data_IF_077377463715
#
_entry.id   IF_077377463715
#
_cell.length_a   1.000
_cell.length_b   1.000
_cell.length_c   1.000
_cell.angle_alpha   90.00
_cell.angle_beta   90.00
_cell.angle_gamma   90.00
#
_symmetry.space_group_name_H-M   'P 1'
#
loop_
_entity.id
_entity.type
_entity.pdbx_description
1 polymer ?
#
# COMPACT_ATOMS: atom_id res chain seq x y z
N UNK A 1 7.50 -27.73 -10.44
CA UNK A 1 6.44 -27.23 -11.05
C UNK A 1 6.49 -27.53 -12.16
N UNK A 2 5.62 -27.12 -13.45
CA UNK A 2 6.25 -27.39 -15.11
C UNK A 2 7.56 -26.79 -15.06
N UNK A 3 8.67 -27.56 -15.73
CA UNK A 3 9.92 -26.62 -16.68
C UNK A 3 9.54 -25.31 -17.15
N UNK A 4 8.44 -24.93 -17.40
CA UNK A 4 7.99 -23.79 -18.11
C UNK A 4 7.40 -22.76 -16.75
N UNK A 5 7.13 -22.96 -16.29
CA UNK A 5 6.78 -22.35 -14.95
C UNK A 5 7.98 -22.25 -14.23
N UNK A 6 9.23 -22.56 -13.87
CA UNK A 6 10.49 -22.34 -13.10
C UNK A 6 11.17 -21.81 -14.16
N UNK A 7 11.27 -21.69 -15.93
CA UNK A 7 11.86 -20.76 -16.39
C UNK A 7 11.58 -19.29 -16.21
N UNK A 8 10.12 -19.48 -16.40
CA UNK A 8 9.50 -18.05 -15.88
C UNK A 8 9.33 -17.59 -14.73
N UNK A 9 9.54 -18.10 -13.27
CA UNK A 9 9.77 -17.57 -11.85
C UNK A 9 11.39 -16.89 -12.10
N UNK A 10 12.06 -17.86 -12.77
CA UNK A 10 13.48 -17.05 -12.78
C UNK A 10 13.67 -16.18 -13.75
N UNK A 11 13.27 -16.12 -14.88
CA UNK A 11 13.32 -14.86 -15.69
C UNK A 11 12.87 -13.45 -15.33
N UNK A 12 11.70 -13.60 -14.29
CA UNK A 12 11.10 -12.88 -13.90
C UNK A 12 11.53 -11.91 -12.66
N UNK A 13 12.43 -13.10 -11.63
CA UNK A 13 13.21 -13.17 -10.90
C UNK A 13 14.71 -11.83 -11.46
N UNK A 14 14.97 -12.62 -12.33
CA UNK A 14 16.26 -11.67 -13.13
C UNK A 14 15.96 -10.41 -13.59
N UNK A 15 15.06 -10.05 -13.72
CA UNK A 15 14.42 -8.84 -14.24
C UNK A 15 14.05 -7.88 -13.30
N UNK A 16 13.60 -8.42 -11.60
CA UNK A 16 13.47 -7.62 -10.92
C UNK A 16 14.01 -7.15 -9.84
N UNK A 17 15.33 -8.26 -9.92
CA UNK A 17 16.41 -7.93 -9.35
C UNK A 17 17.81 -6.69 -9.49
N UNK A 18 17.78 -6.86 -11.47
CA UNK A 18 18.46 -5.74 -12.23
C UNK A 18 18.13 -4.31 -11.75
N UNK A 19 18.69 -3.75 -11.05
CA UNK A 19 19.00 -2.55 -10.85
C UNK A 19 19.01 -1.47 -12.24
N UNK A 20 19.67 -2.02 -13.33
CA UNK A 20 19.81 -1.41 -14.65
C UNK A 20 18.50 -1.62 -15.44
N UNK A 21 17.65 -2.23 -14.89
CA UNK A 21 16.13 -2.54 -15.46
C UNK A 21 15.14 -1.33 -15.63
N UNK A 22 14.89 -0.45 -16.25
CA UNK A 22 13.36 0.61 -15.82
C UNK A 22 12.58 0.03 -14.73
N UNK A 23 12.14 1.29 -13.71
CA UNK A 23 11.86 0.88 -12.46
C UNK A 23 9.79 0.18 -13.06
N UNK A 24 9.39 0.60 -14.40
CA UNK A 24 8.13 -0.38 -14.75
C UNK A 24 8.54 -1.78 -14.73
N UNK A 25 9.60 -2.22 -15.39
CA UNK A 25 9.70 -3.19 -16.14
C UNK A 25 10.20 -4.10 -14.80
N UNK A 26 11.12 -4.12 -13.95
CA UNK A 26 10.70 -4.32 -12.16
C UNK A 26 9.16 -4.47 -12.03
N UNK A 27 8.57 -3.64 -12.16
CA UNK A 27 6.75 -3.85 -10.75
C UNK A 27 6.20 -4.99 -11.37
N UNK A 28 6.55 -4.70 -13.64
CA UNK A 28 5.70 -5.43 -14.33
C UNK A 28 6.32 -7.20 -13.78
N UNK A 29 7.26 -7.12 -13.74
CA UNK A 29 8.04 -8.62 -13.04
C UNK A 29 7.65 -9.08 -11.71
N UNK A 30 7.92 -7.80 -10.46
CA UNK A 30 7.03 -8.21 -9.33
C UNK A 30 5.56 -8.76 -9.40
N UNK A 31 4.89 -8.47 -10.51
CA UNK A 31 3.34 -9.02 -10.47
C UNK A 31 3.23 -9.87 -11.30
N UNK A 32 3.70 -10.26 -11.96
CA UNK A 32 3.99 -11.28 -12.93
C UNK A 32 4.29 -12.62 -11.80
N UNK A 33 5.44 -12.29 -10.72
CA UNK A 33 5.94 -13.05 -9.84
C UNK A 33 5.02 -13.54 -8.77
N UNK A 34 3.99 -12.51 -8.22
CA UNK A 34 2.77 -12.22 -7.72
C UNK A 34 1.82 -13.32 -8.23
N UNK A 35 1.47 -13.32 -9.45
CA UNK A 35 0.42 -14.21 -10.53
C UNK A 35 1.01 -15.49 -10.31
N UNK A 36 1.96 -15.74 -10.38
CA UNK A 36 2.95 -17.53 -10.24
C UNK A 36 2.45 -17.72 -9.01
N UNK A 37 2.57 -16.91 -7.98
CA UNK A 37 2.66 -17.33 -6.37
C UNK A 37 3.00 -18.57 -5.84
N UNK A 38 4.25 -18.92 -6.69
CA UNK A 38 5.02 -19.96 -5.66
C UNK A 38 5.99 -19.73 -4.96
N UNK A 39 6.78 -20.69 -3.92
CA UNK A 39 7.74 -20.27 -2.78
C UNK A 39 8.95 -20.21 -3.77
N UNK A 40 9.23 -20.45 -4.95
CA UNK A 40 10.36 -19.74 -5.63
C UNK A 40 9.81 -18.54 -6.41
N UNK A 41 8.59 -18.00 -6.26
CA UNK A 41 8.32 -16.86 -6.71
C UNK A 41 8.60 -15.76 -5.68
N UNK A 42 8.22 -15.93 -3.91
CA UNK A 42 8.44 -15.69 -3.05
C UNK A 42 10.18 -15.46 -2.98
N UNK A 43 10.61 -16.25 -2.92
CA UNK A 43 12.36 -16.05 -2.97
C UNK A 43 12.60 -15.28 -3.69
N UNK A 44 12.12 -15.10 -4.99
CA UNK A 44 12.52 -14.18 -6.35
C UNK A 44 12.49 -12.70 -5.88
N UNK A 45 10.98 -12.42 -5.30
CA UNK A 45 10.57 -11.49 -4.64
C UNK A 45 11.56 -11.01 -3.28
N UNK A 46 12.00 -12.35 -2.32
CA UNK A 46 12.60 -11.47 -1.45
C UNK A 46 14.10 -11.32 -1.89
N UNK A 47 14.46 -11.73 -2.73
CA UNK A 47 16.04 -11.55 -3.36
C UNK A 47 16.42 -9.91 -3.22
N UNK A 48 15.37 -9.38 -4.36
CA UNK A 48 14.83 -8.11 -4.74
C UNK A 48 15.25 -7.10 -3.35
N UNK A 49 15.05 -7.23 -2.53
CA UNK A 49 14.66 -6.48 -1.08
C UNK A 49 16.65 -5.65 -1.05
N UNK A 50 17.75 -5.88 -1.94
CA UNK A 50 18.98 -5.56 -1.77
C UNK A 50 18.74 -4.24 -2.38
N UNK A 51 17.64 -4.37 -3.64
CA UNK A 51 17.00 -2.47 -4.24
C UNK A 51 17.69 -1.25 -3.17
N UNK A 52 18.16 0.09 -3.72
CA UNK A 52 17.95 0.71 -3.34
C UNK A 52 16.96 1.48 -3.11
N UNK A 53 15.93 1.29 -4.08
CA UNK A 53 14.48 1.90 -4.07
C UNK A 53 13.81 1.71 -3.15
N UNK A 54 13.07 2.45 -2.28
CA UNK A 54 12.17 2.44 -0.95
C UNK A 54 10.98 2.40 -1.76
N UNK A 55 10.42 2.95 -2.63
CA UNK A 55 9.11 2.59 -3.04
C UNK A 55 8.72 0.80 -3.56
N UNK A 56 10.22 0.67 -4.40
CA UNK A 56 10.15 -1.05 -4.97
C UNK A 56 9.99 -2.11 -3.28
N UNK A 57 11.21 -2.00 -2.05
CA UNK A 57 11.16 -2.48 -0.96
C UNK A 57 9.92 -2.66 -0.50
N UNK A 58 8.95 -1.38 -0.69
CA UNK A 58 7.83 -1.42 0.22
C UNK A 58 6.86 -2.24 -0.50
N UNK A 59 6.77 -1.94 -1.97
CA UNK A 59 5.61 -3.40 -3.05
C UNK A 59 6.19 -4.16 -2.69
N UNK A 60 7.30 -4.80 -2.42
CA UNK A 60 7.91 -6.47 -2.53
C UNK A 60 7.19 -6.59 -1.66
N UNK A 61 6.95 -6.12 0.34
CA UNK A 61 6.47 -6.67 1.30
C UNK A 61 5.33 -6.25 0.89
N UNK A 62 4.35 -5.66 0.73
CA UNK A 62 2.95 -5.17 0.12
C UNK A 62 2.67 -6.69 -0.65
N UNK A 63 3.51 -7.03 -1.88
CA UNK A 63 3.03 -8.24 -2.76
C UNK A 63 2.84 -9.48 -1.46
N UNK A 64 4.19 -9.54 -1.46
CA UNK A 64 4.54 -10.63 -0.59
C UNK A 64 3.18 -10.81 0.83
N UNK A 65 2.62 -9.79 1.20
CA UNK A 65 1.27 -9.98 1.90
C UNK A 65 -0.05 -10.14 1.09
N UNK A 66 -0.26 -9.87 -0.29
CA UNK A 66 -0.57 -9.82 -0.74
C UNK A 66 -1.00 -11.30 -1.30
N UNK A 67 0.15 -12.02 -1.62
CA UNK A 67 0.25 -13.57 -2.32
C UNK A 67 -0.58 -14.59 -1.20
N UNK A 68 -0.65 -14.44 0.14
CA UNK A 68 -0.76 -15.29 1.09
C UNK A 68 -0.16 -16.37 1.07
N UNK A 69 1.22 -16.63 0.92
CA UNK A 69 1.99 -17.81 0.92
C UNK A 69 2.95 -17.05 1.82
N UNK A 70 2.47 -18.27 2.85
CA UNK A 70 3.48 -18.30 4.29
C UNK A 70 4.92 -18.58 4.59
N UNK A 71 5.80 -18.94 3.04
CA UNK A 71 6.94 -18.52 2.80
C UNK A 71 7.30 -17.13 3.04
N UNK A 72 6.52 -16.22 2.84
CA UNK A 72 6.99 -15.25 3.01
C UNK A 72 7.59 -14.33 4.74
N UNK A 73 6.80 -15.20 4.96
CA UNK A 73 6.58 -14.82 7.08
C UNK A 73 7.68 -14.36 7.57
N UNK A 74 8.65 -15.94 7.60
CA UNK A 74 10.30 -15.43 8.33
C UNK A 74 10.78 -14.15 7.13
N UNK A 75 10.92 -13.58 5.81
CA UNK A 75 11.26 -12.48 5.71
C UNK A 75 10.64 -11.30 5.95
N UNK A 76 9.26 -11.42 5.78
CA UNK A 76 8.73 -9.91 6.72
C UNK A 76 9.10 -9.56 7.89
N UNK A 77 8.95 -10.95 9.05
CA UNK A 77 9.48 -10.79 10.02
C UNK A 77 10.87 -10.21 10.44
N UNK A 78 11.66 -11.00 9.22
CA UNK A 78 13.01 -10.05 9.46
C UNK A 78 13.39 -8.22 9.14
N UNK A 79 12.21 -8.24 8.20
CA UNK A 79 12.19 -6.84 7.47
C UNK A 79 11.96 -5.58 8.64
N UNK A 80 10.37 -6.44 9.18
CA UNK A 80 9.91 -5.40 10.51
C UNK A 80 10.91 -5.36 12.06
N UNK A 81 12.16 -6.57 11.68
CA UNK A 81 13.11 -6.09 12.79
C UNK A 81 14.27 -5.55 12.81
N UNK A 82 14.45 -5.23 11.15
CA UNK A 82 15.67 -4.35 10.93
C UNK A 82 15.38 -3.01 10.74
N UNK A 83 16.35 -2.31 12.36
CA UNK A 83 16.08 -1.20 12.49
C UNK A 83 17.03 0.06 11.55
N UNK A 84 17.63 -0.73 10.76
CA UNK A 84 18.20 -0.11 9.85
C UNK A 84 17.76 0.15 8.09
N UNK A 85 16.48 -0.49 8.32
CA UNK A 85 15.24 -0.76 7.36
C UNK A 85 14.88 0.75 7.24
N UNK A 86 14.55 1.08 6.30
CA UNK A 86 13.63 2.05 6.04
C UNK A 86 12.56 2.50 6.76
N UNK A 87 11.46 3.10 7.35
CA UNK A 87 9.94 2.90 8.32
C UNK A 87 8.64 2.70 7.10
N UNK A 88 9.24 3.37 5.68
CA UNK A 88 8.28 2.70 4.86
C UNK A 88 8.03 1.43 4.75
N UNK A 89 9.14 0.84 4.00
CA UNK A 89 9.27 -0.96 4.36
C UNK A 89 9.32 -1.66 5.28
N UNK A 90 8.82 -1.24 6.24
CA UNK A 90 9.32 -2.03 7.79
C UNK A 90 7.31 -2.01 7.97
N UNK A 91 6.76 -0.53 7.88
CA UNK A 91 5.54 -0.62 8.21
C UNK A 91 4.59 -1.51 6.95
N UNK A 92 5.21 -1.23 5.50
CA UNK A 92 4.24 -2.63 5.14
C UNK A 92 5.19 -3.90 5.33
N UNK A 93 6.22 -4.68 5.77
CA UNK A 93 5.93 -5.71 6.21
C UNK A 93 5.35 -5.90 7.61
N UNK A 94 5.33 -5.05 8.49
CA UNK A 94 4.06 -5.22 9.77
C UNK A 94 3.00 -5.40 9.15
N UNK A 95 2.14 -4.93 8.19
CA UNK A 95 1.37 -4.94 7.57
C UNK A 95 0.62 -6.29 6.66
N UNK A 96 1.71 -6.43 6.11
CA UNK A 96 1.60 -7.92 5.45
C UNK A 96 1.75 -9.26 6.40
N UNK A 97 2.63 -9.17 7.38
CA UNK A 97 2.63 -10.13 8.29
C UNK A 97 1.17 -9.96 8.97
N UNK A 98 0.23 -8.86 9.63
CA UNK A 98 -0.92 -8.87 10.04
C UNK A 98 -2.19 -9.44 8.55
N UNK A 99 -1.69 -9.42 7.69
CA UNK A 99 -3.10 -9.92 6.57
C UNK A 99 -3.03 -11.50 6.81
N UNK A 100 -1.85 -12.23 7.25
CA UNK A 100 -1.90 -13.78 7.51
C UNK A 100 -2.91 -14.21 8.18
N UNK A 101 -3.33 -13.28 9.39
CA UNK A 101 -4.07 -13.71 10.45
C UNK A 101 -4.00 -14.56 11.59
N UNK A 102 -1.87 -14.91 11.37
CA UNK A 102 -1.82 -15.34 12.69
C UNK A 102 -1.17 -15.28 13.62
N UNK A 103 -2.06 -15.81 14.71
CA UNK A 103 -1.77 -15.87 16.15
C UNK A 103 -0.73 -15.66 17.00
N UNK A 104 0.22 -16.25 16.25
CA UNK A 104 1.91 -16.77 16.42
C UNK A 104 2.20 -15.06 16.27
N UNK A 105 2.20 -14.42 15.31
CA UNK A 105 2.58 -13.23 15.04
C UNK A 105 2.16 -11.50 15.76
N UNK A 106 0.54 -12.26 16.28
CA UNK A 106 0.24 -11.17 17.43
C UNK A 106 0.94 -10.82 18.50
N UNK A 107 2.03 -11.67 18.98
CA UNK A 107 2.74 -11.01 20.27
C UNK A 107 4.09 -9.93 19.29
N UNK A 108 4.78 -10.91 18.05
CA UNK A 108 5.63 -9.55 17.93
C UNK A 108 5.24 -7.89 17.36
N UNK A 109 4.09 -8.03 16.72
CA UNK A 109 3.32 -6.94 16.57
C UNK A 109 3.22 -6.39 17.62
N UNK A 110 2.41 -6.89 18.71
CA UNK A 110 1.96 -5.59 19.67
C UNK A 110 3.60 -5.25 20.27
N UNK A 111 4.90 -6.33 20.13
CA UNK A 111 6.07 -6.13 20.95
C UNK A 111 6.68 -4.62 20.08
N UNK A 112 6.20 -4.79 18.53
CA UNK A 112 6.61 -3.45 17.49
C UNK A 112 5.81 -2.37 17.46
N UNK A 113 3.90 -2.53 18.51
CA UNK A 113 3.53 -1.17 18.71
C UNK A 113 3.69 -0.22 19.71
N UNK A 114 5.08 -0.96 20.31
CA UNK A 114 5.77 0.16 21.53
C UNK A 114 7.05 0.81 20.46
N UNK A 115 6.40 2.15 20.58
CA UNK A 115 7.11 3.56 19.82
C UNK A 115 8.67 3.54 20.48
N UNK A 116 8.70 2.69 21.92
CA UNK A 116 10.33 2.40 22.18
C UNK A 116 11.02 1.75 21.34
N UNK A 117 10.17 0.84 20.64
CA UNK A 117 10.48 -0.42 20.53
C UNK A 117 10.79 -0.36 18.83
N UNK A 118 9.97 0.01 17.91
CA UNK A 118 9.79 0.25 16.94
C UNK A 118 10.95 1.45 16.10
N UNK A 119 10.96 2.60 17.12
CA UNK A 119 11.76 3.63 16.75
C UNK A 119 11.05 5.07 15.55
N UNK A 120 9.91 4.33 15.25
CA UNK A 120 9.06 5.08 14.36
C UNK A 120 7.79 4.62 14.48
N UNK A 121 6.96 5.95 14.17
CA UNK A 121 5.24 6.09 14.53
C UNK A 121 4.65 5.58 13.68
N UNK A 122 5.29 5.40 12.57
CA UNK A 122 3.86 4.45 11.94
C UNK A 122 3.99 3.48 11.53
N UNK A 123 5.57 2.29 12.01
CA UNK A 123 5.19 1.13 12.38
C UNK A 123 5.20 0.72 13.38
N UNK A 124 4.72 1.63 14.35
CA UNK A 124 4.52 1.53 15.78
C UNK A 124 2.83 1.29 15.83
N UNK A 125 2.16 2.56 14.75
CA UNK A 125 0.73 2.44 14.46
C UNK A 125 -0.12 1.04 13.57
N UNK A 126 1.00 0.85 12.71
CA UNK A 126 0.49 -0.64 11.71
C UNK A 126 0.63 -1.51 12.61
N UNK A 127 1.63 -1.89 12.99
CA UNK A 127 1.70 -2.65 14.46
C UNK A 127 0.41 -3.04 15.36
N UNK A 128 0.20 -1.82 16.03
CA UNK A 128 -1.28 -1.59 16.46
C UNK A 128 -2.59 -1.99 15.87
N UNK A 129 -2.25 -1.50 14.97
CA UNK A 129 -3.68 -1.95 13.70
C UNK A 129 -3.88 -3.71 13.81
N UNK A 130 -2.38 -4.09 13.34
CA UNK A 130 -2.14 -5.44 12.80
C UNK A 130 -2.34 -6.40 13.87
N UNK A 131 -1.93 -6.24 15.31
CA UNK A 131 -2.43 -6.75 16.53
C UNK A 131 -3.67 -6.72 16.50
N UNK A 132 -4.63 -5.86 16.43
CA UNK A 132 -5.80 -5.74 16.51
C UNK A 132 -6.60 -6.62 15.42
N UNK A 133 -6.77 -6.46 14.15
CA UNK A 133 -6.50 -7.41 13.01
C UNK A 133 -6.52 -8.61 13.18
N UNK A 134 -5.37 -9.49 13.53
CA UNK A 134 -5.55 -10.69 13.71
C UNK A 134 -6.46 -10.97 15.27
N UNK A 135 -6.14 -10.47 16.52
CA UNK A 135 -7.10 -10.51 17.48
C UNK A 135 -8.89 -11.06 16.83
N UNK A 136 -8.93 -10.08 15.88
CA UNK A 136 -10.50 -9.88 15.25
C UNK A 136 -10.67 -11.00 14.35
N UNK A 137 -9.70 -11.99 14.23
CA UNK A 137 -9.80 -13.18 12.92
C UNK A 137 -9.05 -13.25 11.81
N UNK A 138 -8.54 -12.17 11.71
CA UNK A 138 -7.29 -11.65 10.65
C UNK A 138 -8.44 -11.07 9.35
N UNK A 139 -7.69 -10.40 8.19
CA UNK A 139 -8.11 -9.84 7.57
C UNK A 139 -8.78 -10.77 6.49
N UNK A 140 -9.93 -9.47 5.69
CA UNK A 140 -11.03 -10.49 4.49
C UNK A 140 -10.60 -9.42 3.39
N UNK A 141 -10.95 -10.32 2.40
CA UNK A 141 -10.45 -10.20 0.96
C UNK A 141 -11.72 -9.20 1.05
N UNK A 142 -11.24 -7.81 0.60
CA UNK A 142 -12.52 -6.52 0.14
C UNK A 142 -12.88 -6.86 -1.00
N UNK A 143 -14.16 -5.84 -1.37
CA UNK A 143 -14.62 -5.72 -3.04
C UNK A 143 -13.52 -5.39 -3.80
N UNK A 144 -12.55 -4.46 -3.32
CA UNK A 144 -11.09 -4.32 -4.68
C UNK A 144 -10.19 -4.91 -3.91
N UNK A 145 -10.23 -6.33 -3.77
CA UNK A 145 -9.84 -7.48 -3.96
C UNK A 145 -8.36 -7.16 -3.35
N UNK A 146 -8.42 -6.50 -2.48
CA UNK A 146 -6.89 -6.01 -1.25
C UNK A 146 -7.34 -7.33 -0.27
N UNK A 147 -6.38 -7.45 0.50
CA UNK A 147 -6.09 -7.85 2.36
C UNK A 147 -5.79 -6.89 2.69
N UNK A 148 -7.09 -5.97 3.24
CA UNK A 148 -6.85 -4.61 4.43
C UNK A 148 -6.73 -5.15 5.68
N UNK A 149 -5.79 -3.89 5.87
CA UNK A 149 -5.43 -3.95 7.24
C UNK A 149 -6.68 -3.54 8.69
N UNK A 150 -7.80 -3.42 8.44
CA UNK A 150 -8.64 -3.31 8.97
C UNK A 150 -9.85 -4.08 8.47
N UNK A 151 -10.80 -4.16 9.15
CA UNK A 151 -12.13 -5.25 8.40
C UNK A 151 -13.12 -3.96 8.52
N UNK A 152 -13.49 -3.86 7.13
CA UNK A 152 -14.71 -2.64 7.05
C UNK A 152 -15.81 -2.36 7.98
N UNK A 153 -16.31 -1.49 8.76
CA UNK A 153 -17.32 -1.70 9.45
C UNK A 153 -18.66 -2.15 8.81
N UNK A 154 -19.10 -2.70 9.92
CA UNK A 154 -20.49 -3.42 9.31
C UNK A 154 -21.44 -2.48 9.46
N UNK A 155 -22.65 -2.34 8.15
CA UNK A 155 -23.74 -1.63 8.13
C UNK A 155 -24.03 -0.67 8.67
N UNK A 156 -23.64 0.89 8.98
CA UNK A 156 -23.65 1.97 9.35
C UNK A 156 -24.20 3.40 8.03
N UNK A 157 -24.54 3.90 8.98
CA UNK A 157 -24.80 5.48 7.80
C UNK A 157 -24.01 5.89 7.52
N UNK A 158 -23.80 6.56 6.37
CA UNK A 158 -22.56 7.64 6.45
C UNK A 158 -22.31 8.66 7.23
N UNK A 159 -22.95 8.90 7.93
CA UNK A 159 -22.90 10.29 8.91
C UNK A 159 -22.22 9.79 10.25
N UNK A 160 -22.49 8.46 10.32
CA UNK A 160 -21.83 7.69 11.83
C UNK A 160 -20.44 7.18 11.26
N UNK A 161 -20.01 6.30 10.00
CA UNK A 161 -18.80 6.65 9.55
C UNK A 161 -18.03 7.51 9.59
N UNK A 162 -18.64 8.63 9.40
CA UNK A 162 -17.66 9.99 9.62
C UNK A 162 -17.34 10.58 10.87
N UNK A 163 -18.42 10.50 12.08
CA UNK A 163 -18.20 10.42 12.83
C UNK A 163 -17.09 9.55 13.83
N UNK A 164 -16.95 8.44 13.77
CA UNK A 164 -15.52 7.24 14.04
C UNK A 164 -14.87 7.73 13.10
N UNK A 165 -14.61 8.00 12.12
CA UNK A 165 -13.50 8.49 10.98
C UNK A 165 -12.83 9.50 11.67
N UNK A 166 -13.26 10.48 11.62
CA UNK A 166 -12.77 11.52 12.90
C UNK A 166 -12.86 11.59 14.28
N UNK A 167 -13.00 11.02 14.91
CA UNK A 167 -12.83 11.16 16.04
C UNK A 167 -11.34 10.20 16.49
N UNK A 168 -10.55 11.31 16.81
CA UNK A 168 -9.26 11.07 17.05
C UNK A 168 -9.02 10.43 18.98
N UNK A 169 -10.47 10.26 19.54
CA UNK A 169 -10.53 9.35 20.58
C UNK A 169 -10.86 8.22 20.57
N UNK A 170 -11.32 7.62 19.48
CA UNK A 170 -11.49 5.97 19.02
C UNK A 170 -10.17 5.28 18.36
N UNK A 171 -9.87 4.35 18.71
CA UNK A 171 -8.85 3.42 18.11
C UNK A 171 -8.51 3.78 16.65
N UNK A 172 -6.92 3.39 16.24
CA UNK A 172 -7.32 3.26 14.77
C UNK A 172 -7.09 2.77 14.19
N UNK A 173 -7.53 1.48 14.56
CA UNK A 173 -8.75 0.79 14.36
C UNK A 173 -9.58 0.73 13.63
N UNK A 174 -10.41 1.22 14.79
CA UNK A 174 -12.04 1.60 14.98
C UNK A 174 -12.10 2.76 13.42
N UNK A 175 -11.32 3.46 13.22
CA UNK A 175 -10.94 4.53 12.47
C UNK A 175 -11.10 3.82 11.09
N UNK A 176 -9.97 3.16 10.85
CA UNK A 176 -9.48 2.33 9.90
C UNK A 176 -10.88 1.45 9.22
N UNK A 177 -11.53 0.90 9.80
CA UNK A 177 -13.05 0.15 10.08
C UNK A 177 -13.82 1.26 9.19
N UNK A 178 -14.20 2.63 9.63
CA UNK A 178 -15.04 3.28 9.34
C UNK A 178 -14.51 3.93 8.05
N UNK A 179 -13.25 4.07 7.40
CA UNK A 179 -12.41 4.41 6.77
C UNK A 179 -12.62 3.43 5.51
N UNK A 180 -12.70 2.41 6.28
CA UNK A 180 -12.84 0.74 4.77
C UNK A 180 -14.63 1.26 4.54
N UNK A 181 -15.35 1.24 5.44
CA UNK A 181 -16.70 1.45 4.82
C UNK A 181 -17.06 2.79 4.10
N UNK A 182 -15.89 3.58 4.10
CA UNK A 182 -16.70 4.72 3.21
C UNK A 182 -15.67 4.62 1.79
N UNK A 183 -14.70 3.86 2.13
CA UNK A 183 -14.63 3.40 0.30
C UNK A 183 -15.27 2.59 -0.13
N UNK A 184 -15.80 1.46 0.11
CA UNK A 184 -17.02 0.82 -0.21
C UNK A 184 -18.17 1.71 -0.68
N UNK A 185 -18.31 2.92 0.06
CA UNK A 185 -19.58 3.12 -0.03
C UNK A 185 -19.58 3.56 -1.82
N UNK A 186 -18.22 4.61 -1.98
CA UNK A 186 -17.58 5.05 -3.44
C UNK A 186 -18.40 5.74 -3.82
N UNK A 187 -18.74 6.79 -3.06
CA UNK A 187 -19.54 8.13 -3.42
C UNK A 187 -18.97 9.31 -3.25
N UNK A 188 -18.99 10.35 -4.23
CA UNK A 188 -18.73 11.63 -4.16
C UNK A 188 -18.49 12.17 -2.59
N UNK A 189 -19.76 12.06 -1.79
CA UNK A 189 -19.83 12.29 -0.32
C UNK A 189 -18.84 11.78 0.56
N UNK A 190 -18.78 10.14 0.02
CA UNK A 190 -17.79 9.72 0.92
C UNK A 190 -16.44 10.08 0.69
N UNK A 191 -15.67 10.32 -0.21
CA UNK A 191 -15.17 10.80 -0.99
C UNK A 191 -14.48 12.46 -0.19
N UNK A 192 -15.39 13.13 -0.33
CA UNK A 192 -15.53 14.61 0.47
C UNK A 192 -14.87 14.10 2.30
N UNK A 193 -16.07 13.23 2.46
CA UNK A 193 -15.47 12.73 4.29
C UNK A 193 -13.97 12.44 4.31
N UNK A 194 -14.06 11.37 3.59
CA UNK A 194 -12.14 10.74 3.27
C UNK A 194 -11.31 11.76 3.11
N UNK A 195 -11.53 13.01 2.46
CA UNK A 195 -10.72 13.77 2.32
C UNK A 195 -10.35 14.74 3.67
N UNK A 196 -11.63 14.91 4.92
CA UNK A 196 -11.23 15.56 5.94
C UNK A 196 -10.31 13.99 6.53
N UNK A 197 -9.93 13.87 6.61
CA UNK A 197 -8.37 12.97 7.22
C UNK A 197 -7.35 13.28 6.74
N UNK A 198 -6.98 14.06 6.03
CA UNK A 198 -5.95 15.12 5.76
C UNK A 198 -5.60 16.47 6.70
N UNK A 199 -6.78 16.58 7.02
CA UNK A 199 -6.64 17.36 8.29
C UNK A 199 -6.70 17.44 10.03
N UNK A 200 -6.85 16.20 9.92
CA UNK A 200 -6.41 15.72 11.74
C UNK A 200 -5.68 16.71 12.59
N UNK A 201 -5.87 16.93 13.72
CA UNK A 201 -5.05 17.81 14.57
C UNK A 201 -3.89 16.70 14.62
N UNK A 202 -4.67 15.69 15.37
CA UNK A 202 -2.82 14.84 15.73
C UNK A 202 -2.88 14.14 14.43
N UNK A 203 -1.80 14.41 13.71
CA UNK A 203 -1.32 14.02 12.53
C UNK A 203 -0.67 12.76 12.95
N UNK A 204 -1.30 11.60 11.95
CA UNK A 204 -0.42 10.59 11.31
C UNK A 204 -0.15 10.60 10.14
N UNK A 205 0.89 10.03 9.86
CA UNK A 205 1.97 10.10 8.26
C UNK A 205 1.21 7.99 8.02
N UNK A 206 0.39 7.76 8.78
CA UNK A 206 0.48 6.43 8.15
C UNK A 206 -1.17 6.67 8.37
N UNK A 207 -2.05 7.11 8.94
CA UNK A 207 -3.78 7.65 8.39
C UNK A 207 -3.67 8.08 7.09
N UNK A 208 -3.10 9.13 6.98
CA UNK A 208 -2.97 10.19 5.83
C UNK A 208 -2.16 9.09 4.29
N UNK A 209 -1.35 8.35 4.77
CA UNK A 209 -1.31 7.44 3.86
C UNK A 209 -2.21 6.69 3.06
N UNK A 210 -3.10 6.00 4.12
CA UNK A 210 -4.28 5.28 3.85
C UNK A 210 -5.36 5.46 3.08
N UNK A 211 -5.29 6.85 3.69
CA UNK A 211 -6.52 7.61 3.06
C UNK A 211 -5.83 7.96 1.30
N UNK A 212 -4.98 7.88 1.22
CA UNK A 212 -4.57 8.08 -0.28
C UNK A 212 -4.34 6.75 -1.42
N UNK A 213 -4.26 5.94 -0.24
CA UNK A 213 -4.34 4.47 -1.18
C UNK A 213 -5.55 3.97 -1.03
N UNK A 214 -6.78 4.59 -0.07
CA UNK A 214 -8.23 3.94 -0.44
C UNK A 214 -8.64 4.89 -1.50
N UNK A 215 -8.21 6.18 -1.80
CA UNK A 215 -8.16 6.84 -3.29
C UNK A 215 -8.22 5.84 -4.33
N UNK A 216 -6.71 5.40 -4.27
CA UNK A 216 -6.22 5.02 -5.25
C UNK A 216 -7.15 3.47 -6.12
N UNK A 217 -7.77 3.03 -4.63
CA UNK A 217 -8.47 2.03 -5.06
C UNK A 217 -9.98 2.16 -5.81
N UNK A 218 -10.47 3.34 -5.14
CA UNK A 218 -11.51 3.90 -5.20
C UNK A 218 -11.11 4.40 -6.59
N UNK A 219 -10.55 5.01 -7.08
CA UNK A 219 -10.34 5.35 -8.45
C UNK A 219 -11.38 6.39 -8.61
N UNK A 220 -11.53 7.41 -7.90
CA UNK A 220 -12.76 8.12 -8.07
C UNK A 220 -12.86 9.58 -8.34
N UNK A 221 -13.19 10.03 -9.71
CA UNK A 221 -12.21 11.56 -10.10
C UNK A 221 -12.11 12.89 -9.10
N UNK A 222 -13.44 12.61 -7.66
CA UNK A 222 -13.73 13.70 -7.02
C UNK A 222 -12.36 13.71 -6.30
N UNK A 223 -11.50 12.65 -5.47
CA UNK A 223 -10.39 12.73 -4.99
C UNK A 223 -8.85 13.26 -5.57
N UNK A 224 -9.12 13.61 -6.84
CA UNK A 224 -7.56 13.86 -7.60
C UNK A 224 -7.45 15.05 -6.83
N UNK A 225 -8.23 16.02 -6.92
CA UNK A 225 -7.46 17.26 -6.14
C UNK A 225 -7.09 17.68 -5.08
N UNK A 226 -8.07 16.20 -4.15
CA UNK A 226 -7.36 16.55 -2.78
C UNK A 226 -6.15 15.82 -2.74
N UNK A 227 -5.72 14.56 -3.28
CA UNK A 227 -4.20 14.23 -3.63
C UNK A 227 -3.24 15.40 -4.34
N UNK A 228 -3.57 15.40 -5.06
CA UNK A 228 -2.80 16.32 -5.99
C UNK A 228 -2.52 17.62 -5.10
N UNK A 229 -2.94 18.46 -4.07
CA UNK A 229 -3.00 19.39 -2.72
C UNK A 229 -1.62 18.37 -1.83
N UNK A 230 -2.24 17.50 -1.59
CA UNK A 230 -0.98 17.00 -0.31
C UNK A 230 0.06 16.57 -1.36
N UNK A 231 0.13 15.66 -2.02
CA UNK A 231 1.31 15.32 -3.12
C UNK A 231 1.93 16.62 -3.53
N UNK A 232 1.69 17.86 -3.84
CA UNK A 232 2.37 19.40 -3.51
C UNK A 232 2.58 19.70 -2.67
N UNK A 233 1.82 19.26 -1.14
CA UNK A 233 2.74 20.28 -0.03
C UNK A 233 3.83 19.36 0.72
N UNK A 234 4.83 19.91 0.49
CA UNK A 234 6.32 20.12 1.15
C UNK A 234 6.56 19.77 2.85
N UNK A 235 5.19 19.93 3.22
CA UNK A 235 5.28 19.50 4.49
C UNK A 235 4.79 18.49 4.91
N UNK A 236 4.65 17.50 3.85
CA UNK A 236 3.92 16.22 4.34
C UNK A 236 5.38 15.37 4.25
N UNK A 237 4.77 14.38 5.17
CA UNK A 237 5.83 13.17 5.30
C UNK A 237 6.12 12.37 3.79
N UNK A 238 7.18 11.76 3.15
CA UNK A 238 7.09 11.36 2.30
C UNK A 238 6.61 9.83 1.82
N UNK A 239 5.99 9.23 2.93
CA UNK A 239 5.20 8.47 3.36
C UNK A 239 3.77 8.66 2.39
N UNK A 240 3.07 9.47 2.94
CA UNK A 240 2.26 10.32 2.59
C UNK A 240 2.19 10.46 0.83
N UNK A 241 2.92 10.80 0.90
CA UNK A 241 3.18 11.86 -0.69
C UNK A 241 3.66 11.19 -1.69
N UNK A 242 4.29 10.06 -1.66
CA UNK A 242 3.72 8.40 -2.36
C UNK A 242 2.95 8.18 -3.07
N UNK A 243 1.86 7.75 -1.89
CA UNK A 243 0.69 6.90 -1.67
C UNK A 243 -0.09 8.20 -2.33
N UNK A 244 0.18 9.41 -2.18
CA UNK A 244 -0.87 10.23 -3.46
C UNK A 244 -0.18 10.31 -5.08
N UNK A 245 0.87 9.93 -5.09
CA UNK A 245 1.71 10.04 -6.77
C UNK A 245 0.88 8.77 -7.11
N UNK A 246 0.53 7.65 -6.18
CA UNK A 246 0.73 6.36 -7.02
C UNK A 246 -1.33 6.07 -7.04
N UNK A 247 -1.77 6.61 -6.08
CA UNK A 247 -3.22 6.63 -6.36
C UNK A 247 -3.77 7.98 -7.20
N UNK A 248 -3.02 9.17 -7.84
CA UNK A 248 -3.11 9.80 -8.89
C UNK A 248 -2.67 9.14 -10.47
N UNK A 249 -2.29 8.25 -10.29
CA UNK A 249 -1.99 6.99 -11.22
C UNK A 249 -3.28 6.36 -11.82
N UNK A 250 -3.59 6.30 -10.74
CA UNK A 250 -5.22 5.27 -11.14
C UNK A 250 -6.56 6.15 -11.40
N UNK A 251 -6.14 7.22 -11.22
CA UNK A 251 -7.32 7.99 -11.51
C UNK A 251 -7.21 9.18 -13.15
N UNK A 252 -8.04 8.83 -13.89
CA UNK A 252 -7.66 8.98 -15.36
C UNK A 252 -8.80 10.35 -15.48
N UNK A 253 -7.87 11.28 -15.08
CA UNK A 253 -8.64 12.48 -15.01
C UNK A 253 -7.13 13.70 -15.61
N UNK A 254 -7.63 15.10 -15.93
CA UNK A 254 -6.32 16.03 -16.64
C UNK A 254 -5.36 16.60 -15.23
N UNK A 255 -6.47 17.07 -14.45
CA UNK A 255 -5.80 17.04 -12.88
C UNK A 255 -4.99 16.31 -12.40
N UNK A 256 -4.93 15.10 -12.37
CA UNK A 256 -4.19 13.95 -11.77
C UNK A 256 -3.05 14.16 -12.59
N UNK A 257 -3.05 13.64 -14.16
CA UNK A 257 -1.98 14.27 -14.90
C UNK A 257 -1.04 15.17 -14.88
N UNK A 258 -1.97 16.23 -14.70
CA UNK A 258 -0.71 17.54 -14.56
C UNK A 258 -0.24 17.87 -13.30
N UNK A 259 -0.99 17.05 -12.16
CA UNK A 259 -0.22 16.78 -10.39
C UNK A 259 1.05 16.13 -10.94
N UNK A 260 0.88 14.76 -11.32
CA UNK A 260 1.91 14.20 -11.87
C UNK A 260 3.22 14.46 -12.43
N UNK A 261 3.13 15.19 -14.06
CA UNK A 261 4.00 15.95 -14.09
C UNK A 261 4.46 16.71 -13.94
N UNK A 262 3.77 17.79 -13.31
CA UNK A 262 4.06 18.90 -12.50
C UNK A 262 5.52 18.35 -11.09
N UNK A 263 5.77 17.20 -11.21
CA UNK A 263 6.83 16.48 -10.02
C UNK A 263 7.40 15.25 -10.63
N UNK A 264 7.55 14.89 -11.92
CA UNK A 264 8.29 14.09 -12.58
C UNK A 264 9.62 14.47 -12.73
N UNK A 265 10.73 15.62 -11.80
CA UNK A 265 12.03 15.76 -12.07
C UNK A 265 11.95 15.81 -10.62
N UNK A 266 11.21 15.76 -9.29
CA UNK A 266 11.51 15.91 -8.38
C UNK A 266 12.74 15.34 -7.67
N UNK A 267 13.59 16.08 -6.60
CA UNK A 267 14.66 15.52 -5.91
C UNK A 267 14.23 14.31 -5.28
N UNK A 268 13.48 14.40 -4.71
CA UNK A 268 13.00 13.29 -3.22
C UNK A 268 13.19 12.27 -4.08
N UNK A 269 13.63 10.96 -4.45
CA UNK A 269 13.71 9.82 -4.85
C UNK A 269 12.82 8.86 -4.62
N UNK A 270 11.94 8.75 -3.49
CA UNK A 270 10.57 7.92 -3.77
C UNK A 270 9.51 8.40 -4.25
N UNK A 271 9.25 9.85 -3.91
CA UNK A 271 8.15 10.57 -4.87
C UNK A 271 8.30 10.69 -6.21
N UNK A 272 9.72 10.86 -6.59
CA UNK A 272 9.92 10.85 -7.94
C UNK A 272 9.46 9.43 -9.13
N UNK A 273 9.72 8.06 -8.26
CA UNK A 273 9.91 6.79 -8.87
C UNK A 273 8.20 6.77 -8.43
N UNK A 274 7.17 7.17 -7.59
CA UNK A 274 6.47 6.85 -7.63
C UNK A 274 5.32 7.96 -8.43
N UNK A 275 5.98 9.28 -9.30
CA UNK A 275 5.33 9.79 -10.04
C UNK A 275 5.93 8.95 -11.33
N UNK A 276 6.81 8.09 -11.47
CA UNK A 276 7.40 7.86 -12.79
C UNK A 276 6.39 6.40 -13.04
N UNK A 277 5.82 5.89 -11.90
CA UNK A 277 5.25 4.53 -11.85
C UNK A 277 3.64 4.92 -12.27
N UNK A 278 2.92 5.92 -11.97
CA UNK A 278 1.77 7.08 -11.73
C UNK A 278 1.41 6.89 -12.66
N UNK A 279 2.30 7.92 -13.85
CA UNK A 279 2.52 8.33 -15.38
C UNK A 279 2.92 7.19 -16.16
N UNK A 280 3.28 5.97 -15.45
CA UNK A 280 3.25 4.61 -16.31
C UNK A 280 1.53 3.64 -17.01
N UNK A 281 1.31 3.83 -15.54
CA UNK A 281 -0.17 3.39 -15.02
C UNK A 281 -1.10 4.17 -16.18
N UNK A 282 -1.16 5.54 -15.55
CA UNK A 282 -2.54 6.42 -16.54
C UNK A 282 -1.92 6.49 -18.49
N UNK A 283 -0.93 6.29 -18.55
CA UNK A 283 -0.13 6.15 -20.19
C UNK A 283 -0.67 4.50 -20.29
N UNK A 284 -0.84 3.52 -19.50
CA UNK A 284 -1.28 2.26 -20.15
C UNK A 284 -2.94 2.45 -20.26
N UNK A 285 -3.80 2.93 -18.92
CA UNK A 285 -5.00 3.14 -19.55
C UNK A 285 -5.32 3.81 -21.28
N UNK A 286 -4.06 4.07 -21.37
CA UNK A 286 -4.15 4.76 -22.98
C UNK A 286 -4.14 4.29 -24.32
N UNK A 287 -3.31 2.97 -24.07
CA UNK A 287 -2.02 2.66 -25.10
C UNK A 287 -2.51 1.12 -25.11
N UNK A 288 -2.73 0.14 -24.48
CA UNK A 288 -2.75 -1.42 -24.56
C UNK A 288 -3.39 -2.23 -23.68
N UNK A 289 -4.55 -2.98 -23.86
CA UNK A 289 -5.41 -3.95 -22.59
C UNK A 289 -4.49 -5.14 -22.37
N UNK A 290 -3.47 -5.42 -22.93
CA UNK A 290 -2.97 -6.65 -23.48
C UNK A 290 -1.79 -7.36 -22.63
N UNK A 291 -1.10 -6.13 -20.94
CA UNK A 291 -0.12 -6.20 -20.12
C UNK A 291 -0.53 -5.59 -18.94
N UNK A 292 -1.61 -6.59 -18.27
CA UNK A 292 -1.70 -6.06 -17.04
C UNK A 292 -0.68 -5.55 -15.97
N UNK A 293 -1.01 -4.16 -15.83
CA UNK A 293 -0.51 -3.97 -14.03
C UNK A 293 -1.84 -4.47 -13.61
N UNK A 294 -1.96 -5.18 -12.72
CA UNK A 294 -2.86 -5.81 -11.68
C UNK A 294 -3.58 -4.56 -11.35
N UNK A 295 -4.42 -4.09 -11.69
CA UNK A 295 -5.33 -3.35 -11.70
C UNK A 295 -6.09 -4.37 -11.64
N UNK A 296 -6.49 -4.65 -9.91
CA UNK A 296 -7.51 -6.10 -9.92
C UNK A 296 -8.84 -6.26 -11.54
N UNK A 297 -8.54 -7.24 -12.13
CA UNK A 297 -9.97 -7.28 -13.36
C UNK A 297 -11.45 -7.34 -12.67
N UNK A 298 -11.84 -6.07 -13.20
CA UNK A 298 -13.14 -5.79 -12.72
C UNK A 298 -14.02 -6.52 -13.82
N UNK A 299 -14.51 -8.21 -13.02
CA UNK A 299 -15.47 -8.79 -14.13
C UNK A 299 -16.78 -9.10 -13.17
#
# INVERSE_FOLDING_TARGET
>A
MSTTTENAVKNFSDILQRETEPLKLRFRALFALRSICTDESVHGIAAAFTTTSVLLKHELAYVLGQMQNRTALPILERILRDGSEDEIVRHEAAEAIATFGDMAYEPLLREYADLSVSKSKAVSETCEIGAELIRNGGSKRSEFGSLDPAVSAESASIEKLRQTYLDESKSLYERYAAMFALRDIGTEEAVEILAEGFNNKNRSDLFEHEVAFVFGQMSHPASAKHLARVLADENRHEMVRHECAEALGTINTKEAEDALLALKDIPNRIIRESVEIGLDIHDYHFTDPALEYIVESFE
#
